data_IF_928857486813
#
_entry.id   IF_928857486813
#
_cell.length_a   1.000
_cell.length_b   1.000
_cell.length_c   1.000
_cell.angle_alpha   90.00
_cell.angle_beta   90.00
_cell.angle_gamma   90.00
#
_symmetry.space_group_name_H-M   'P 1'
#
loop_
_entity.id
_entity.type
_entity.pdbx_description
1 polymer ?
#
# COMPACT_ATOMS: atom_id res chain seq x y z
N UNK A 1 -20.32 5.08 -13.66
CA UNK A 1 -20.55 3.73 -13.90
C UNK A 1 -21.03 3.76 -12.38
N UNK A 2 -22.01 3.41 -12.14
CA UNK A 2 -22.98 2.73 -10.55
C UNK A 2 -21.76 2.04 -9.42
N UNK A 3 -21.28 2.22 -8.46
CA UNK A 3 -20.54 1.38 -7.82
C UNK A 3 -20.93 -0.02 -8.01
N UNK A 4 -20.47 -1.16 -7.70
CA UNK A 4 -18.99 -1.11 -7.61
C UNK A 4 -18.23 -0.46 -8.67
N UNK A 5 -17.33 -0.08 -8.53
CA UNK A 5 -16.24 0.23 -9.88
C UNK A 5 -15.96 -0.65 -10.78
N UNK A 6 -15.38 -1.76 -10.36
CA UNK A 6 -15.04 -2.45 -11.20
C UNK A 6 -15.87 -3.61 -11.20
N UNK A 7 -15.46 -4.27 -12.51
CA UNK A 7 -16.53 -5.27 -13.20
C UNK A 7 -17.16 -6.53 -11.71
N UNK A 8 -18.22 -6.64 -12.26
CA UNK A 8 -19.30 -7.80 -11.01
C UNK A 8 -18.66 -9.10 -10.74
N UNK A 9 -17.85 -9.29 -11.59
CA UNK A 9 -17.18 -10.55 -11.46
C UNK A 9 -15.54 -10.66 -10.67
N UNK A 10 -15.12 -8.74 -10.39
CA UNK A 10 -13.95 -8.62 -9.95
C UNK A 10 -13.74 -8.48 -8.35
N UNK A 11 -13.31 -8.87 -7.50
CA UNK A 11 -13.04 -8.58 -6.13
C UNK A 11 -11.80 -8.41 -5.45
N UNK A 12 -11.82 -7.20 -5.50
CA UNK A 12 -10.58 -6.15 -5.08
C UNK A 12 -10.82 -5.73 -3.55
N UNK A 13 -10.33 -5.92 -2.22
CA UNK A 13 -10.74 -5.75 -1.19
C UNK A 13 -9.04 -5.05 -0.68
N UNK A 14 -9.27 -3.97 -0.13
CA UNK A 14 -7.92 -3.52 0.66
C UNK A 14 -7.60 -2.57 -0.43
N UNK A 15 -8.41 -1.94 -1.41
CA UNK A 15 -7.80 -1.04 -2.77
C UNK A 15 -6.72 0.44 -2.40
N UNK A 16 -5.98 0.39 -2.50
CA UNK A 16 -5.07 1.13 -2.76
C UNK A 16 -4.79 2.42 -4.10
N UNK A 17 -5.55 3.36 -4.05
CA UNK A 17 -5.11 4.09 -5.14
C UNK A 17 -3.91 4.89 -5.27
N UNK A 18 -3.54 4.91 -6.28
CA UNK A 18 -2.15 5.87 -6.42
C UNK A 18 -2.46 6.09 -8.02
N UNK A 19 -1.56 7.66 -8.27
CA UNK A 19 -1.62 7.82 -9.44
C UNK A 19 0.06 8.09 -10.07
N UNK A 20 -0.07 7.63 -10.98
CA UNK A 20 1.00 7.45 -11.69
C UNK A 20 1.03 7.81 -13.52
N UNK A 21 2.11 8.95 -13.38
CA UNK A 21 1.61 9.95 -14.71
C UNK A 21 0.41 10.15 -15.57
N UNK A 22 -0.26 9.72 -16.29
CA UNK A 22 -1.73 10.16 -16.41
C UNK A 22 -2.77 9.27 -16.16
N UNK A 23 -2.68 8.11 -15.13
CA UNK A 23 -3.33 7.50 -14.57
C UNK A 23 -3.62 7.14 -13.32
N UNK A 24 -4.88 6.84 -12.70
CA UNK A 24 -5.29 6.62 -11.53
C UNK A 24 -4.73 4.55 -11.35
N UNK A 25 -3.76 3.92 -10.31
CA UNK A 25 -3.88 2.87 -10.32
C UNK A 25 -4.49 2.38 -9.32
N UNK A 26 -5.31 1.46 -9.06
CA UNK A 26 -5.83 0.36 -8.09
C UNK A 26 -5.29 -0.27 -8.09
N UNK A 27 -4.18 -0.84 -6.86
CA UNK A 27 -3.73 -1.73 -6.35
C UNK A 27 -4.80 -2.51 -4.95
N UNK A 28 -4.60 -3.94 -4.96
CA UNK A 28 -5.09 -4.38 -4.01
C UNK A 28 -4.68 -6.01 -4.03
N UNK A 29 -5.88 -6.09 -2.50
CA UNK A 29 -5.76 -7.96 -2.23
C UNK A 29 -6.69 -8.31 -3.65
N UNK A 30 -7.10 -9.92 -3.40
CA UNK A 30 -7.77 -10.32 -4.14
C UNK A 30 -8.95 -11.34 -3.67
N UNK A 31 -9.92 -11.12 -3.67
CA UNK A 31 -10.85 -12.31 -2.88
C UNK A 31 -11.51 -12.86 -4.11
N UNK A 32 -12.10 -14.32 -3.86
CA UNK A 32 -12.43 -15.35 -4.91
C UNK A 32 -13.70 -15.54 -4.36
N UNK A 33 -14.64 -15.38 -5.37
CA UNK A 33 -16.13 -15.88 -5.29
C UNK A 33 -16.44 -17.11 -4.59
N UNK A 34 -17.45 -17.01 -3.88
CA UNK A 34 -18.23 -17.94 -3.03
C UNK A 34 -17.10 -18.54 -1.44
N UNK A 35 -16.01 -17.77 -1.56
CA UNK A 35 -14.99 -18.74 -0.58
C UNK A 35 -15.73 -17.95 1.16
N UNK A 36 -15.08 -18.70 1.67
CA UNK A 36 -15.45 -18.28 3.55
C UNK A 36 -14.38 -17.20 4.07
N UNK A 37 -13.25 -17.22 3.40
CA UNK A 37 -11.90 -16.48 3.67
C UNK A 37 -11.92 -15.25 2.44
N UNK A 38 -10.87 -14.25 3.18
CA UNK A 38 -10.52 -13.10 2.98
C UNK A 38 -9.16 -13.35 2.62
N UNK A 39 -9.04 -12.70 0.79
CA UNK A 39 -7.54 -12.70 0.05
C UNK A 39 -7.22 -13.77 -0.23
N UNK A 40 -6.46 -13.81 -1.54
CA UNK A 40 -5.84 -14.64 -1.94
C UNK A 40 -4.42 -14.99 -2.10
N UNK A 41 -3.45 -15.71 -2.50
CA UNK A 41 -2.17 -15.77 -2.37
C UNK A 41 -1.92 -14.84 -3.89
N UNK A 42 -2.01 -14.09 -4.23
CA UNK A 42 -1.95 -13.08 -5.32
C UNK A 42 -2.17 -11.45 -5.27
N UNK A 43 -2.50 -10.81 -5.40
CA UNK A 43 -2.22 -9.30 -5.58
C UNK A 43 -2.98 -8.87 -7.24
N UNK A 44 -3.71 -7.73 -7.37
CA UNK A 44 -4.11 -7.22 -8.42
C UNK A 44 -3.83 -5.87 -8.71
N UNK A 45 -3.69 -5.53 -10.00
CA UNK A 45 -3.79 -4.05 -10.25
C UNK A 45 -4.63 -3.87 -11.55
N UNK A 46 -5.55 -2.81 -11.42
CA UNK A 46 -6.00 -1.90 -12.48
C UNK A 46 -5.80 -0.57 -12.61
N UNK A 47 -6.14 0.31 -13.54
CA UNK A 47 -5.74 1.68 -13.93
C UNK A 47 -7.05 1.98 -14.99
N UNK A 48 -7.10 3.81 -14.54
CA UNK A 48 -8.02 4.07 -15.46
C UNK A 48 -7.50 5.57 -15.71
N UNK A 49 -7.56 6.20 -16.86
CA UNK A 49 -7.16 7.15 -17.53
C UNK A 49 -7.82 8.57 -15.90
N UNK A 50 -6.89 9.56 -16.27
CA UNK A 50 -7.50 10.46 -14.99
C UNK A 50 -8.26 11.21 -15.62
N UNK A 51 -8.37 11.07 -17.11
CA UNK A 51 -9.53 12.17 -17.39
C UNK A 51 -10.90 11.27 -18.09
N UNK A 52 -10.83 9.74 -17.73
CA UNK A 52 -12.09 9.05 -18.22
C UNK A 52 -11.32 7.99 -16.64
N UNK A 53 -11.90 7.82 -15.44
CA UNK A 53 -12.31 7.25 -14.86
C UNK A 53 -13.64 6.37 -14.49
N UNK A 54 -13.99 6.21 -16.13
CA UNK A 54 -14.90 5.20 -16.08
C UNK A 54 -14.97 3.63 -17.17
N UNK A 55 -13.34 3.92 -17.26
CA UNK A 55 -12.62 3.01 -18.39
C UNK A 55 -11.17 2.54 -17.63
N UNK A 56 -11.44 1.55 -16.36
CA UNK A 56 -11.16 0.69 -16.21
C UNK A 56 -10.20 -0.31 -16.82
N UNK A 57 -9.10 -0.91 -16.79
CA UNK A 57 -8.14 -1.37 -17.48
C UNK A 57 -7.91 -2.58 -16.50
N UNK A 58 -8.30 -3.90 -16.61
CA UNK A 58 -6.85 -4.54 -15.61
C UNK A 58 -5.37 -5.34 -16.28
N UNK A 59 -5.01 -4.62 -15.51
CA UNK A 59 -3.62 -5.40 -15.47
C UNK A 59 -2.81 -6.95 -15.18
N UNK A 60 -3.86 -7.71 -15.10
CA UNK A 60 -3.67 -9.31 -14.29
C UNK A 60 -3.49 -9.08 -12.86
N UNK A 61 -2.09 -10.05 -11.94
CA UNK A 61 -1.67 -9.83 -11.16
C UNK A 61 -0.43 -9.05 -10.87
N UNK A 62 -0.64 -8.38 -9.90
CA UNK A 62 0.87 -7.83 -9.41
C UNK A 62 1.90 -8.76 -8.57
N UNK A 63 1.72 -9.43 -7.97
CA UNK A 63 2.75 -10.50 -7.09
C UNK A 63 1.79 -11.79 -6.65
N UNK A 64 2.77 -12.59 -6.39
CA UNK A 64 2.18 -13.91 -5.83
C UNK A 64 3.00 -14.38 -4.96
N UNK A 65 2.35 -15.48 -3.92
CA UNK A 65 3.03 -16.36 -2.81
C UNK A 65 3.13 -17.61 -3.73
N UNK A 66 2.70 -17.77 -4.15
CA UNK A 66 2.31 -19.38 -4.91
C UNK A 66 2.41 -19.31 -6.70
N UNK A 67 2.98 -20.48 -7.19
CA UNK A 67 2.44 -20.52 -8.66
C UNK A 67 1.14 -20.44 -9.25
N UNK A 68 0.65 -20.11 -10.08
CA UNK A 68 -0.59 -20.12 -10.66
C UNK A 68 -0.52 -20.71 -12.18
N UNK A 69 -1.39 -21.23 -12.87
CA UNK A 69 -1.20 -21.15 -14.19
C UNK A 69 -0.08 -20.36 -15.11
N UNK A 70 -0.11 -19.32 -14.96
CA UNK A 70 0.37 -18.26 -15.86
C UNK A 70 1.43 -17.55 -15.12
N UNK A 71 2.30 -17.77 -13.84
CA UNK A 71 2.60 -16.80 -13.23
C UNK A 71 3.53 -17.90 -12.14
N UNK A 72 4.97 -17.50 -11.86
CA UNK A 72 5.71 -18.59 -10.69
C UNK A 72 5.42 -17.56 -9.62
N UNK A 73 5.49 -18.65 -8.28
CA UNK A 73 5.37 -17.63 -6.87
C UNK A 73 7.31 -16.53 -6.78
N UNK A 74 6.48 -15.17 -6.40
CA UNK A 74 7.73 -14.28 -6.77
C UNK A 74 8.33 -14.28 -5.18
N UNK A 75 7.84 -15.24 -4.46
CA UNK A 75 8.54 -15.66 -3.10
C UNK A 75 8.86 -17.06 -3.28
N UNK A 76 10.02 -17.48 -3.94
CA UNK A 76 10.06 -19.26 -3.70
C UNK A 76 11.11 -19.13 -2.89
N UNK A 77 10.74 -20.19 -2.31
CA UNK A 77 11.68 -20.50 -0.51
C UNK A 77 11.09 -20.01 0.18
N UNK A 78 10.41 -18.93 0.35
CA UNK A 78 10.08 -18.40 1.27
C UNK A 78 8.78 -18.44 2.22
N UNK A 79 7.59 -18.59 1.71
CA UNK A 79 6.29 -18.90 2.18
C UNK A 79 5.07 -19.01 0.95
N UNK A 80 4.31 -19.52 1.30
CA UNK A 80 2.65 -19.71 0.35
C UNK A 80 1.56 -18.95 0.58
N UNK A 81 1.86 -18.21 1.32
CA UNK A 81 0.31 -17.76 2.47
C UNK A 81 -0.31 -16.34 1.76
N UNK A 82 -1.23 -16.47 2.32
CA UNK A 82 -2.17 -15.39 1.63
C UNK A 82 -1.61 -13.73 1.70
N UNK A 83 -1.85 -13.05 1.06
CA UNK A 83 -0.99 -11.52 0.67
C UNK A 83 -2.43 -10.43 1.07
N UNK A 84 -1.95 -9.46 1.48
CA UNK A 84 -3.26 -8.20 2.38
C UNK A 84 -2.82 -7.38 2.15
N UNK A 85 -4.02 -6.33 2.13
CA UNK A 85 -3.48 -5.16 1.79
C UNK A 85 -1.92 -4.46 1.34
N UNK A 86 -1.76 -4.38 0.02
CA UNK A 86 -0.67 -3.66 -0.67
C UNK A 86 -0.67 -2.39 -0.62
N UNK A 87 0.37 -2.10 -0.89
CA UNK A 87 0.78 -0.53 -1.70
C UNK A 87 1.67 -0.15 -2.26
N UNK A 88 1.96 0.28 -2.96
CA UNK A 88 2.61 0.75 -4.30
C UNK A 88 3.19 2.18 -3.95
N UNK A 89 5.09 2.86 -4.13
CA UNK A 89 5.09 3.98 -4.39
C UNK A 89 5.83 3.90 -5.14
N UNK A 90 6.13 5.00 -6.22
CA UNK A 90 7.80 5.39 -6.67
C UNK A 90 8.58 6.30 -6.13
N UNK A 91 9.58 5.82 -6.87
CA UNK A 91 11.01 6.67 -6.10
C UNK A 91 12.25 6.35 -7.27
N UNK A 92 12.25 7.48 -7.64
CA UNK A 92 13.59 7.26 -8.85
C UNK A 92 13.42 6.58 -9.93
N UNK A 93 12.05 6.70 -10.58
CA UNK A 93 11.39 6.14 -11.85
C UNK A 93 11.14 4.41 -11.87
N UNK A 94 11.31 3.95 -10.24
CA UNK A 94 10.54 2.37 -10.06
C UNK A 94 9.59 2.73 -8.90
N UNK A 95 8.76 1.49 -9.29
CA UNK A 95 7.60 1.12 -8.39
C UNK A 95 7.83 0.24 -7.33
N UNK A 96 8.01 0.63 -6.04
CA UNK A 96 7.88 -0.48 -4.71
C UNK A 96 6.75 -0.72 -4.40
N UNK A 97 6.59 -1.85 -4.32
CA UNK A 97 5.30 -2.79 -3.63
C UNK A 97 5.13 -3.37 -2.21
N UNK A 98 4.66 -2.97 -1.42
CA UNK A 98 4.42 -2.81 0.24
C UNK A 98 3.52 -4.39 0.26
N UNK A 99 3.74 -5.09 1.13
CA UNK A 99 2.47 -6.11 1.15
C UNK A 99 3.08 -6.81 2.65
N UNK A 100 1.80 -7.72 3.50
CA UNK A 100 1.77 -8.13 4.55
C UNK A 100 1.44 -9.69 3.87
N UNK A 101 2.63 -10.75 3.81
CA UNK A 101 2.22 -11.80 4.10
C UNK A 101 2.02 -12.64 5.27
N UNK A 102 0.37 -13.07 5.19
CA UNK A 102 0.60 -13.51 6.57
C UNK A 102 0.80 -14.68 7.45
N UNK A 103 1.34 -14.04 8.93
CA UNK A 103 2.55 -14.59 9.88
C UNK A 103 3.90 -14.81 9.19
N UNK A 104 4.01 -13.91 8.02
CA UNK A 104 5.79 -13.41 7.85
C UNK A 104 6.27 -12.21 8.14
N UNK A 105 7.68 -11.69 8.02
CA UNK A 105 7.51 -10.71 7.65
C UNK A 105 7.40 -9.94 6.46
N UNK A 106 6.52 -8.78 6.70
CA UNK A 106 6.83 -7.93 5.43
C UNK A 106 7.41 -7.86 4.34
N UNK A 107 7.36 -7.92 3.02
CA UNK A 107 7.71 -8.05 1.88
C UNK A 107 8.33 -6.98 1.20
N UNK A 108 8.94 -6.51 0.16
CA UNK A 108 8.87 -5.39 -0.96
C UNK A 108 9.04 -5.62 -2.00
N UNK A 109 8.87 -5.85 -3.11
CA UNK A 109 8.44 -6.38 -4.17
C UNK A 109 8.77 -4.61 -5.12
N UNK A 110 9.48 -5.02 -6.45
CA UNK A 110 9.94 -3.94 -7.30
C UNK A 110 9.93 -4.13 -8.83
N UNK A 111 8.92 -2.71 -9.42
CA UNK A 111 9.04 -2.80 -10.21
C UNK A 111 9.77 -1.87 -11.77
N UNK A 112 9.95 -1.66 -12.95
CA UNK A 112 9.94 -0.78 -13.70
C UNK A 112 8.83 -0.15 -14.06
N UNK A 113 7.41 -0.42 -13.96
CA UNK A 113 6.56 0.00 -14.15
C UNK A 113 5.47 -0.51 -12.94
N UNK A 114 4.61 0.79 -13.05
CA UNK A 114 3.27 0.99 -12.27
C UNK A 114 2.65 -0.50 -12.50
N UNK A 115 1.96 -0.87 -13.34
CA UNK A 115 1.43 -2.31 -13.16
C UNK A 115 2.30 -3.47 -13.50
N UNK A 116 3.54 -3.32 -12.71
CA UNK A 116 4.58 -4.69 -12.61
C UNK A 116 4.63 -4.92 -13.66
N UNK A 117 5.08 -6.27 -13.88
CA UNK A 117 4.86 -7.19 -12.87
C UNK A 117 5.99 -6.91 -11.88
N UNK A 118 5.88 -7.05 -10.61
CA UNK A 118 7.04 -6.47 -9.45
C UNK A 118 7.85 -8.09 -8.92
N UNK A 119 9.31 -7.71 -8.47
CA UNK A 119 9.57 -8.75 -8.56
C UNK A 119 9.97 -8.70 -6.77
N UNK A 120 10.08 -9.63 -6.14
CA UNK A 120 10.57 -9.71 -4.58
C UNK A 120 11.80 -8.63 -4.34
N UNK A 121 12.36 -7.64 -3.94
CA UNK A 121 13.96 -6.80 -3.51
C UNK A 121 13.61 -7.32 -2.53
N UNK A 122 13.19 -7.66 -1.36
CA UNK A 122 13.60 -8.01 -0.11
C UNK A 122 12.50 -8.02 1.10
N UNK A 123 12.63 -8.95 2.24
CA UNK A 123 11.79 -8.59 3.50
C UNK A 123 12.56 -7.84 4.07
N UNK A 124 11.83 -6.73 4.85
CA UNK A 124 12.55 -5.81 5.82
C UNK A 124 13.27 -6.31 6.69
N UNK A 125 14.45 -5.01 6.63
CA UNK A 125 15.68 -5.73 7.25
C UNK A 125 14.95 -4.34 8.32
N UNK A 126 15.55 -4.68 9.59
CA UNK A 126 14.85 -3.70 11.10
C UNK A 126 15.55 -4.68 11.82
N UNK A 127 16.43 -3.72 12.91
CA UNK A 127 16.73 -4.09 14.49
C UNK A 127 15.43 -4.40 14.96
N UNK A 128 16.12 -5.34 16.12
CA UNK A 128 14.52 -6.21 16.71
C UNK A 128 13.55 -5.10 17.46
N UNK A 129 14.83 -3.73 17.96
CA UNK A 129 14.35 -2.63 19.10
C UNK A 129 13.83 -1.99 18.09
N UNK A 130 13.49 -1.55 16.80
CA UNK A 130 12.80 -1.13 15.57
C UNK A 130 11.95 -1.71 15.32
N UNK A 131 11.52 -3.29 15.27
CA UNK A 131 10.38 -4.14 14.70
C UNK A 131 9.21 -3.44 14.33
N UNK A 132 8.78 -2.45 15.21
CA UNK A 132 7.39 -2.43 15.93
C UNK A 132 6.54 -3.30 15.97
N UNK A 133 5.45 -3.63 15.10
CA UNK A 133 4.61 -5.08 15.72
C UNK A 133 5.06 -6.07 15.30
N UNK A 134 6.38 -6.58 16.19
CA UNK A 134 7.35 -7.93 15.80
C UNK A 134 7.78 -8.08 14.55
N UNK A 135 7.80 -6.92 13.61
CA UNK A 135 7.68 -6.68 12.31
C UNK A 135 6.85 -7.24 11.14
N UNK A 136 5.75 -7.19 11.94
CA UNK A 136 4.56 -7.45 10.88
C UNK A 136 3.94 -5.85 10.34
N UNK A 137 4.05 -5.91 9.39
CA UNK A 137 3.77 -4.71 8.64
C UNK A 137 2.54 -4.98 7.85
N UNK A 138 1.08 -5.19 8.87
CA UNK A 138 -0.01 -5.05 8.23
C UNK A 138 -0.23 -3.94 7.88
N UNK A 139 -1.33 -3.38 6.61
CA UNK A 139 -1.97 -2.56 6.32
C UNK A 139 -0.60 -1.27 6.01
N UNK A 140 0.00 -2.06 5.24
CA UNK A 140 1.51 -1.11 4.74
C UNK A 140 0.82 0.36 4.16
N UNK A 141 0.96 1.59 4.63
CA UNK A 141 0.90 2.94 3.62
C UNK A 141 2.14 3.72 3.66
N UNK A 142 2.44 3.63 2.48
CA UNK A 142 3.97 4.26 2.35
C UNK A 142 4.00 5.74 1.59
N UNK A 143 5.02 6.50 2.30
CA UNK A 143 4.95 8.12 1.81
C UNK A 143 6.75 7.97 1.50
N UNK A 144 6.52 9.09 0.32
CA UNK A 144 8.19 9.81 -0.38
C UNK A 144 7.78 10.86 -0.28
N UNK A 145 8.35 11.41 0.55
CA UNK A 145 8.22 13.00 1.13
C UNK A 145 8.84 13.88 0.07
N UNK A 146 8.48 15.23 0.16
CA UNK A 146 9.15 16.52 -0.46
C UNK A 146 10.92 16.28 -0.81
N UNK A 147 11.23 16.37 0.62
CA UNK A 147 12.92 16.12 1.15
C UNK A 147 13.26 14.54 1.13
N UNK A 148 12.81 13.60 0.43
CA UNK A 148 13.28 12.47 -0.05
C UNK A 148 13.64 11.67 0.90
N UNK A 149 12.85 11.52 2.58
CA UNK A 149 12.38 10.71 3.14
C UNK A 149 11.25 10.00 2.97
N UNK A 150 11.43 8.81 3.17
CA UNK A 150 10.57 7.71 2.95
C UNK A 150 9.87 7.34 4.21
N UNK A 151 8.74 7.07 4.74
CA UNK A 151 7.91 6.86 5.25
C UNK A 151 6.83 5.44 5.40
N UNK A 152 6.89 4.73 6.11
CA UNK A 152 6.37 3.70 6.50
C UNK A 152 5.18 3.77 7.67
N UNK A 153 3.55 3.47 7.47
CA UNK A 153 2.45 3.57 8.71
C UNK A 153 2.21 1.97 8.41
N UNK A 154 1.82 1.40 9.25
CA UNK A 154 1.51 0.33 9.44
C UNK A 154 0.74 -0.29 10.32
N UNK A 155 0.14 -1.13 10.48
CA UNK A 155 -0.71 -2.19 12.07
C UNK A 155 -1.66 -2.63 12.28
N UNK A 156 -2.33 -3.51 13.20
CA UNK A 156 -3.36 -4.05 13.57
C UNK A 156 -3.73 -4.64 15.13
N UNK A 157 -4.50 -3.32 15.35
CA UNK A 157 -5.00 -3.30 16.72
C UNK A 157 -4.44 -1.96 17.64
N UNK A 158 -2.93 -1.49 16.74
CA UNK A 158 -2.25 0.07 17.05
C UNK A 158 -1.84 0.07 15.91
N UNK A 159 -1.62 1.80 16.09
CA UNK A 159 -0.93 2.48 14.75
C UNK A 159 0.49 2.69 14.64
N UNK A 160 1.40 2.17 13.80
CA UNK A 160 3.07 2.07 13.92
C UNK A 160 3.11 2.63 12.82
N UNK A 161 4.30 3.67 13.02
CA UNK A 161 5.05 4.79 12.08
C UNK A 161 6.63 4.14 12.04
N UNK A 162 7.60 4.11 10.55
CA UNK A 162 8.79 4.05 10.93
C UNK A 162 9.59 5.26 9.52
N UNK A 163 10.50 5.35 9.11
CA UNK A 163 11.46 5.95 8.28
C UNK A 163 11.89 4.61 7.71
N UNK A 164 11.44 4.81 6.35
CA UNK A 164 12.31 3.95 5.60
C UNK A 164 14.02 4.06 5.02
N UNK A 165 14.93 3.92 4.74
CA UNK A 165 16.25 4.07 4.42
C UNK A 165 15.65 4.29 2.42
N UNK A 166 15.65 5.46 2.28
CA UNK A 166 15.46 5.77 0.63
C UNK A 166 16.43 5.41 -0.26
N UNK A 167 17.32 4.88 0.20
CA UNK A 167 18.60 4.29 -0.82
C UNK A 167 18.33 3.02 -0.91
N UNK A 168 17.61 1.94 -0.28
CA UNK A 168 17.18 0.11 -0.53
C UNK A 168 15.37 0.04 -0.46
N UNK A 169 14.90 1.39 0.28
CA UNK A 169 13.60 0.79 0.46
C UNK A 169 13.27 -0.55 0.89
N UNK A 170 13.97 -0.64 1.59
CA UNK A 170 13.11 -2.11 2.60
C UNK A 170 14.11 -2.00 4.12
N UNK A 171 14.74 -0.77 4.46
CA UNK A 171 15.70 -1.09 5.46
C UNK A 171 14.49 0.05 6.48
N UNK A 172 14.54 -0.41 7.57
CA UNK A 172 13.45 0.35 8.09
C UNK A 172 14.44 0.89 9.34
N UNK A 173 14.09 2.22 9.64
CA UNK A 173 14.92 3.22 10.92
C UNK A 173 14.45 3.11 12.04
N UNK A 174 15.46 2.98 13.32
CA UNK A 174 14.92 3.81 14.21
C UNK A 174 13.88 5.19 14.33
N UNK A 175 12.83 4.74 15.00
CA UNK A 175 12.27 6.31 15.46
C UNK A 175 12.56 6.26 16.24
N UNK A 176 12.82 7.60 16.11
CA UNK A 176 13.10 8.49 17.79
C UNK A 176 11.65 9.06 18.13
N UNK A 177 11.41 7.79 19.24
CA UNK A 177 9.98 8.36 19.74
C UNK A 177 9.97 10.03 20.60
N UNK A 178 9.69 11.14 20.03
CA UNK A 178 9.54 11.94 20.14
C UNK A 178 8.64 11.69 22.29
N UNK A 179 9.82 12.24 23.03
CA UNK A 179 8.79 11.93 24.49
C UNK A 179 7.58 12.54 24.41
N UNK A 180 6.21 12.00 24.37
CA UNK A 180 5.32 12.15 25.27
C UNK A 180 4.70 13.43 25.05
N UNK A 181 4.21 14.42 24.08
CA UNK A 181 3.57 15.05 23.71
C UNK A 181 2.61 15.40 22.96
N UNK A 182 2.50 14.81 21.36
CA UNK A 182 2.03 15.06 20.80
C UNK A 182 1.00 14.22 20.13
N UNK A 183 1.04 13.23 21.24
CA UNK A 183 -0.34 12.28 20.86
C UNK A 183 -1.86 12.47 20.50
N UNK A 184 -2.20 14.15 20.55
CA UNK A 184 -3.24 14.55 20.52
C UNK A 184 -3.11 15.61 19.37
N UNK A 185 -2.08 16.02 18.15
CA UNK A 185 -2.20 16.20 16.93
C UNK A 185 -2.11 15.85 15.73
N UNK A 186 -1.95 14.51 16.01
CA UNK A 186 -1.45 14.12 14.51
C UNK A 186 -3.24 13.23 14.65
N UNK A 187 -4.28 13.26 15.63
CA UNK A 187 -5.28 13.19 15.21
C UNK A 187 -5.95 14.01 14.72
N UNK A 188 -5.76 15.43 15.00
CA UNK A 188 -6.41 16.77 14.80
C UNK A 188 -6.06 16.86 13.25
N UNK A 189 -5.08 16.38 12.22
CA UNK A 189 -4.71 16.93 10.50
C UNK A 189 -6.06 15.81 9.76
N UNK A 190 -6.39 14.48 10.72
CA UNK A 190 -6.88 14.28 9.52
C UNK A 190 -8.63 14.62 9.05
N UNK A 191 -9.29 15.58 10.22
CA UNK A 191 -9.91 15.79 9.97
C UNK A 191 -10.17 17.56 10.33
N UNK A 192 -10.09 18.30 9.51
CA UNK A 192 -10.84 19.95 9.20
C UNK A 192 -11.50 19.43 7.69
N UNK A 193 -13.41 19.27 8.81
CA UNK A 193 -14.27 19.84 8.11
C UNK A 193 -14.27 21.21 7.10
N UNK A 194 -15.04 20.72 5.75
CA UNK A 194 -15.44 21.62 5.29
C UNK A 194 -16.34 22.49 5.56
N UNK A 195 -16.21 23.71 5.87
CA UNK A 195 -17.59 24.78 6.50
C UNK A 195 -17.00 25.92 5.27
N UNK A 196 -17.48 26.51 4.34
CA UNK A 196 -18.14 28.10 3.98
C UNK A 196 -16.82 28.04 2.83
N UNK A 197 -16.99 28.33 2.00
CA UNK A 197 -17.10 30.07 1.08
C UNK A 197 -16.21 30.18 0.10
N UNK A 198 -15.92 30.28 -0.90
CA UNK A 198 -15.53 30.92 -2.36
C UNK A 198 -14.22 31.37 -1.88
N UNK A 199 -13.18 30.86 -2.13
CA UNK A 199 -11.95 31.72 -2.96
C UNK A 199 -10.86 30.97 -3.19
N UNK A 200 -10.59 30.93 -4.60
CA UNK A 200 -9.19 30.25 -4.98
C UNK A 200 -8.36 30.18 -4.22
N UNK A 201 -7.98 28.78 -4.37
CA UNK A 201 -6.92 27.99 -3.73
C UNK A 201 -5.70 27.94 -4.69
N UNK A 202 -4.62 28.55 -4.05
CA UNK A 202 -3.17 28.58 -5.27
C UNK A 202 -2.86 26.98 -5.68
N UNK A 203 -2.47 26.63 -6.75
CA UNK A 203 -1.69 25.82 -7.19
C UNK A 203 -0.58 24.97 -6.47
N UNK A 204 -0.15 24.18 -5.99
CA UNK A 204 0.97 23.76 -5.49
C UNK A 204 0.92 22.63 -4.52
N UNK A 205 -0.06 22.27 -3.86
CA UNK A 205 -0.13 21.31 -2.59
C UNK A 205 -0.90 20.01 -2.91
N UNK A 206 0.78 18.52 -2.79
CA UNK A 206 -0.35 17.04 -2.86
C UNK A 206 -1.00 17.29 -1.33
N UNK A 207 -2.23 16.58 -1.56
CA UNK A 207 -2.97 16.29 -0.52
C UNK A 207 -2.85 14.61 -0.33
N UNK A 208 -2.40 14.55 0.98
CA UNK A 208 -2.76 13.57 1.36
C UNK A 208 -3.87 12.71 1.59
N UNK A 209 -4.65 11.65 0.76
CA UNK A 209 -5.39 10.92 0.95
C UNK A 209 -4.90 9.33 1.05
N UNK A 210 -4.54 8.95 2.76
CA UNK A 210 -4.57 7.50 3.00
C UNK A 210 -5.62 7.47 3.95
N UNK A 211 -6.47 6.60 3.77
CA UNK A 211 -7.49 5.80 4.33
C UNK A 211 -6.97 4.45 5.40
N UNK A 212 -6.11 4.62 6.19
CA UNK A 212 -6.00 3.82 6.94
C UNK A 212 -7.81 3.53 8.05
N UNK A 213 -8.05 2.15 7.70
CA UNK A 213 -9.23 1.34 8.25
C UNK A 213 -9.25 0.99 9.31
N UNK A 214 -9.76 1.39 10.69
CA UNK A 214 -9.29 0.71 11.75
C UNK A 214 -10.64 0.15 11.92
N UNK A 215 -10.92 -0.86 12.23
CA UNK A 215 -11.96 -1.76 12.56
C UNK A 215 -12.27 -2.01 13.83
N UNK A 216 -13.03 -1.23 14.55
CA UNK A 216 -13.32 -0.94 16.43
C UNK A 216 -14.23 -2.33 16.52
N UNK A 217 -13.93 -3.61 17.59
CA UNK A 217 -14.32 -4.46 17.56
C UNK A 217 -14.57 -4.30 19.06
#
# INVERSE_FOLDING_TARGET
MPNPILPAWEYIPDGEPRVFGDRVYLYGSHDRAAQSDFCDYKLKVWSAPLDDLNNWVCHGHSFHTRDDRDHKSDTEGMTDRKLFAPDVIEKDGKYYLYAYIVGSKGVVGVSDKPEGPFKLLSQYKYDPEDAGDDGIYNDAGVLVDDDGRVYIYYGFTESNFNEIDPADMYTIKKVKRAATKERSLMTATTHRRNSASSRQAPQGKSEIHTILYIPHV
#
